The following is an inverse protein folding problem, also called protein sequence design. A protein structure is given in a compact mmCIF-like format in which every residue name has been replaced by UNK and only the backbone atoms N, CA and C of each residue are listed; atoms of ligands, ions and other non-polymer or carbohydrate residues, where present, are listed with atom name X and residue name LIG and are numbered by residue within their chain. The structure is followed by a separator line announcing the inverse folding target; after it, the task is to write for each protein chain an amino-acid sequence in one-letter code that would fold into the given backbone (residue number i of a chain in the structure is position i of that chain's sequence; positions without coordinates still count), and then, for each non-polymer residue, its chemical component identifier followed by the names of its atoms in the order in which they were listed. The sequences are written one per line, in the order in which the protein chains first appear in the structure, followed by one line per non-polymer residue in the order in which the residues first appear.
data_IF_977102593511
#
_entry.id   IF_977102593511
#
_cell.length_a   1.000
_cell.length_b   1.000
_cell.length_c   1.000
_cell.angle_alpha   90.00
_cell.angle_beta   90.00
_cell.angle_gamma   90.00
#
_symmetry.space_group_name_H-M   'P 1'
#
loop_
_entity.id
_entity.type
_entity.pdbx_description
1 polymer ?
#
# COMPACT_ATOMS: atom_id res chain seq x y z
N UNK A 1 39.93 -12.27 -15.28
CA UNK A 1 38.84 -13.01 -14.32
C UNK A 1 39.37 -14.39 -13.89
N UNK A 2 39.33 -14.53 -12.51
CA UNK A 2 39.53 -16.27 -12.38
C UNK A 2 38.87 -17.28 -12.29
N UNK A 3 38.28 -18.14 -13.08
CA UNK A 3 37.20 -19.04 -12.62
C UNK A 3 37.33 -19.62 -11.55
N UNK A 4 37.13 -20.07 -10.71
CA UNK A 4 37.14 -20.89 -9.60
C UNK A 4 36.88 -22.21 -9.89
N UNK A 5 37.38 -23.27 -9.65
CA UNK A 5 37.16 -24.69 -9.74
C UNK A 5 36.54 -25.46 -8.89
N UNK A 6 35.21 -25.63 -8.97
CA UNK A 6 34.13 -26.05 -8.61
C UNK A 6 34.21 -28.16 -8.41
N UNK A 7 33.84 -28.24 -7.44
CA UNK A 7 33.95 -30.12 -7.12
C UNK A 7 32.56 -30.20 -7.21
N UNK A 8 31.74 -30.91 -8.04
CA UNK A 8 30.34 -31.51 -7.56
C UNK A 8 29.84 -32.88 -6.11
N UNK A 9 29.51 -32.89 -5.11
CA UNK A 9 29.59 -33.75 -4.25
C UNK A 9 28.40 -33.93 -4.14
N UNK A 10 28.42 -35.34 -3.55
CA UNK A 10 26.53 -36.24 -3.07
C UNK A 10 26.96 -36.14 -2.06
N UNK A 11 25.77 -36.33 -1.14
CA UNK A 11 25.28 -37.07 0.28
C UNK A 11 24.21 -37.82 0.36
N UNK A 12 24.44 -38.76 0.96
CA UNK A 12 23.21 -39.25 1.55
C UNK A 12 23.47 -40.20 2.98
N UNK A 13 22.13 -39.60 3.48
CA UNK A 13 22.31 -39.91 5.13
C UNK A 13 21.03 -40.83 5.55
N UNK A 14 20.79 -40.68 6.85
CA UNK A 14 19.22 -41.29 7.65
C UNK A 14 18.62 -40.21 7.69
N UNK A 15 17.07 -40.48 7.66
CA UNK A 15 16.45 -39.25 7.10
C UNK A 15 16.15 -37.94 8.29
N UNK A 16 16.71 -38.74 9.60
CA UNK A 16 16.00 -38.86 10.87
C UNK A 16 17.50 -37.60 11.39
N UNK A 17 18.31 -37.76 10.29
CA UNK A 17 19.48 -36.57 10.55
C UNK A 17 19.48 -35.71 9.52
N UNK A 18 18.61 -35.36 8.66
CA UNK A 18 18.86 -34.80 7.50
C UNK A 18 18.59 -33.25 7.97
N UNK A 19 18.04 -32.78 9.12
CA UNK A 19 18.20 -31.20 9.48
C UNK A 19 19.10 -31.02 10.46
N UNK A 20 20.08 -31.88 10.75
CA UNK A 20 21.11 -31.68 11.55
C UNK A 20 22.63 -31.43 10.43
N UNK A 21 22.45 -31.88 9.12
CA UNK A 21 23.48 -31.79 7.90
C UNK A 21 23.06 -30.73 7.46
N UNK A 22 21.59 -30.43 7.14
CA UNK A 22 21.24 -29.31 6.35
C UNK A 22 21.44 -27.99 7.17
N UNK A 23 21.47 -27.92 8.75
CA UNK A 23 22.44 -26.77 9.21
C UNK A 23 23.92 -27.30 9.26
N UNK A 24 24.29 -28.29 9.50
CA UNK A 24 25.91 -27.92 9.29
C UNK A 24 26.24 -27.24 8.11
N UNK A 25 25.84 -28.31 6.85
CA UNK A 25 26.27 -27.32 5.58
C UNK A 25 25.68 -25.94 5.30
N UNK A 26 24.94 -25.60 5.80
CA UNK A 26 24.61 -23.79 6.07
C UNK A 26 25.53 -23.07 6.74
N UNK A 27 25.35 -23.38 8.07
CA UNK A 27 26.68 -22.87 8.51
C UNK A 27 28.26 -23.00 8.35
N UNK A 28 28.52 -24.15 7.61
CA UNK A 28 29.27 -23.92 6.96
C UNK A 28 29.75 -22.93 5.58
N UNK A 29 28.62 -22.51 4.74
CA UNK A 29 28.36 -21.65 3.58
C UNK A 29 29.38 -22.20 2.47
N UNK A 30 29.47 -23.34 2.44
CA UNK A 30 30.58 -23.47 1.15
C UNK A 30 30.09 -24.59 0.33
N UNK A 31 29.07 -24.81 0.15
CA UNK A 31 28.24 -25.48 -0.86
C UNK A 31 26.55 -25.01 -1.44
N UNK A 32 26.86 -25.03 -2.36
CA UNK A 32 25.53 -24.67 -3.44
C UNK A 32 24.86 -25.78 -4.01
N UNK A 33 24.08 -26.03 -3.43
CA UNK A 33 22.94 -27.12 -3.46
C UNK A 33 22.08 -27.07 -4.82
N UNK A 34 22.38 -28.33 -5.36
CA UNK A 34 21.87 -28.69 -6.93
C UNK A 34 20.48 -29.59 -6.56
N UNK A 35 19.81 -29.08 -7.38
CA UNK A 35 18.65 -30.22 -7.33
C UNK A 35 18.73 -30.86 -8.62
N UNK A 36 18.72 -32.10 -8.56
CA UNK A 36 18.90 -33.28 -9.42
C UNK A 36 18.01 -34.07 -10.45
N UNK A 37 18.00 -32.85 -11.19
CA UNK A 37 17.17 -33.16 -12.52
C UNK A 37 17.17 -34.97 -12.93
N UNK A 38 17.50 -35.40 -13.14
CA UNK A 38 17.93 -36.34 -13.54
C UNK A 38 19.05 -37.96 -13.21
N UNK A 39 19.69 -37.77 -12.15
CA UNK A 39 20.47 -38.93 -11.42
C UNK A 39 19.69 -39.04 -9.81
N UNK A 40 18.80 -38.07 -9.63
CA UNK A 40 18.12 -38.59 -8.43
C UNK A 40 17.96 -40.12 -7.83
N UNK A 41 17.89 -41.10 -6.45
CA UNK A 41 17.02 -42.37 -6.37
C UNK A 41 16.19 -42.03 -6.88
N UNK A 42 15.20 -42.83 -6.98
CA UNK A 42 13.51 -42.48 -7.34
C UNK A 42 13.59 -43.24 -5.51
N UNK A 43 12.51 -42.69 -4.84
CA UNK A 43 12.42 -43.02 -3.42
C UNK A 43 11.41 -42.58 -3.33
N UNK A 44 10.29 -43.73 -3.26
CA UNK A 44 8.90 -43.69 -3.34
C UNK A 44 8.20 -43.00 -2.59
N UNK A 45 8.28 -41.59 -1.86
CA UNK A 45 7.63 -40.79 -0.75
C UNK A 45 7.71 -39.57 -1.21
N UNK A 46 7.93 -38.96 -2.02
CA UNK A 46 8.38 -37.58 -2.75
C UNK A 46 6.98 -36.93 -2.90
N UNK A 47 5.89 -37.20 -3.24
CA UNK A 47 4.97 -36.58 -3.24
C UNK A 47 4.24 -36.13 -1.97
N UNK A 48 3.60 -37.42 -1.17
CA UNK A 48 3.49 -36.82 -0.08
C UNK A 48 4.40 -35.67 1.06
N UNK A 49 5.50 -36.02 0.77
CA UNK A 49 6.20 -35.12 1.26
C UNK A 49 6.48 -33.72 0.50
N UNK A 50 6.25 -33.52 -0.25
CA UNK A 50 6.53 -32.41 -0.98
C UNK A 50 5.24 -31.42 -0.69
N UNK A 51 3.94 -32.24 -0.72
CA UNK A 51 2.88 -31.39 -0.19
C UNK A 51 2.89 -30.80 1.37
N UNK A 52 3.59 -31.63 2.16
CA UNK A 52 3.63 -30.96 3.39
C UNK A 52 4.47 -29.96 3.72
N UNK A 53 5.63 -29.84 2.49
CA UNK A 53 6.54 -28.89 2.53
C UNK A 53 5.90 -27.50 1.82
N UNK A 54 5.20 -27.53 0.75
CA UNK A 54 4.54 -26.75 0.04
C UNK A 54 3.57 -26.20 1.07
N UNK A 55 2.70 -26.58 2.17
CA UNK A 55 1.97 -25.78 2.99
C UNK A 55 2.54 -25.21 3.89
N UNK A 56 3.65 -25.65 4.37
CA UNK A 56 4.25 -25.31 5.09
C UNK A 56 5.09 -23.94 4.89
N UNK A 57 5.83 -23.78 3.24
CA UNK A 57 6.42 -23.01 2.45
C UNK A 57 5.35 -21.68 2.34
N UNK A 58 4.18 -21.90 2.20
CA UNK A 58 2.95 -21.52 1.70
C UNK A 58 2.44 -20.11 3.10
N UNK A 59 2.53 -20.70 4.48
CA UNK A 59 2.20 -20.28 5.72
C UNK A 59 3.49 -19.25 6.07
N UNK A 60 4.98 -19.73 5.49
CA UNK A 60 5.93 -18.62 5.88
C UNK A 60 6.32 -17.36 4.72
N UNK A 61 5.66 -17.71 3.51
CA UNK A 61 5.26 -16.64 2.47
C UNK A 61 4.06 -15.86 2.72
N UNK A 62 3.14 -16.06 3.59
CA UNK A 62 2.01 -15.00 4.06
C UNK A 62 2.94 -14.33 5.23
N UNK A 63 3.67 -15.42 6.42
CA UNK A 63 4.46 -14.20 7.37
C UNK A 63 4.98 -13.08 6.55
N UNK A 64 5.85 -13.75 5.67
CA UNK A 64 6.94 -13.39 5.13
C UNK A 64 6.36 -11.49 4.16
N UNK A 65 4.86 -11.88 3.95
CA UNK A 65 4.65 -10.71 2.84
C UNK A 65 3.58 -10.04 3.83
N UNK A 66 3.46 -10.16 5.16
CA UNK A 66 2.69 -9.22 6.22
C UNK A 66 3.85 -8.55 6.53
N UNK A 67 4.74 -9.34 7.01
CA UNK A 67 6.12 -8.45 7.83
C UNK A 67 6.40 -7.17 6.70
N UNK A 68 6.81 -7.54 5.73
CA UNK A 68 7.12 -7.01 4.14
C UNK A 68 6.35 -5.44 4.32
N UNK A 69 5.10 -5.94 3.92
CA UNK A 69 4.32 -4.85 4.33
C UNK A 69 3.89 -3.91 5.12
N UNK A 70 4.23 -4.57 6.41
CA UNK A 70 4.35 -3.54 7.06
C UNK A 70 5.51 -3.05 7.45
N UNK A 71 6.85 -3.65 7.26
CA UNK A 71 8.16 -2.64 7.20
C UNK A 71 7.67 -1.70 6.19
N UNK A 72 7.34 -1.80 5.24
CA UNK A 72 7.03 -0.86 3.95
C UNK A 72 6.31 0.46 4.49
N UNK A 73 4.74 -0.12 5.10
CA UNK A 73 4.22 0.53 5.95
C UNK A 73 4.84 1.59 6.91
N UNK A 74 5.08 1.08 8.11
CA UNK A 74 6.11 2.39 9.18
C UNK A 74 7.51 3.13 8.01
N UNK A 75 8.26 2.60 7.20
CA UNK A 75 9.00 3.32 6.12
C UNK A 75 8.45 4.35 5.41
N UNK A 76 7.33 4.46 4.68
CA UNK A 76 6.84 5.45 4.28
C UNK A 76 6.11 6.65 5.24
N UNK A 77 6.03 6.33 6.48
CA UNK A 77 5.99 7.77 7.10
C UNK A 77 6.95 7.88 8.21
N UNK A 78 7.96 7.01 8.31
CA UNK A 78 9.30 6.99 9.05
C UNK A 78 10.77 6.29 8.78
N UNK A 79 11.04 6.90 7.59
CA UNK A 79 11.95 6.02 6.56
C UNK A 79 13.43 6.39 7.45
N UNK A 80 13.96 5.32 7.67
CA UNK A 80 15.35 5.26 8.20
C UNK A 80 16.37 6.47 7.21
N UNK A 81 16.79 6.84 7.94
CA UNK A 81 17.79 8.04 6.67
C UNK A 81 19.49 7.57 7.39
N UNK A 82 19.88 6.65 6.09
CA UNK A 82 21.22 6.26 6.25
C UNK A 82 22.29 7.72 6.57
N UNK A 83 23.01 7.13 7.98
CA UNK A 83 23.81 8.04 7.80
C UNK A 83 24.95 7.85 6.33
N UNK A 84 25.81 8.98 6.32
CA UNK A 84 26.69 9.20 5.03
C UNK A 84 27.78 8.00 5.19
N UNK A 85 28.04 7.36 5.95
CA UNK A 85 28.76 6.17 5.60
C UNK A 85 27.91 4.76 5.42
N UNK A 86 26.87 4.60 5.97
CA UNK A 86 25.52 3.56 5.66
C UNK A 86 25.14 3.68 4.03
N UNK A 87 25.22 5.00 3.72
CA UNK A 87 24.58 5.31 2.28
C UNK A 87 25.66 4.38 1.46
N UNK A 88 27.17 4.43 1.57
CA UNK A 88 28.38 3.13 0.93
C UNK A 88 28.62 2.14 1.15
N UNK A 89 28.29 2.02 2.44
CA UNK A 89 28.41 0.11 3.07
C UNK A 89 27.35 -0.58 3.57
N UNK A 90 26.22 -0.05 3.18
CA UNK A 90 24.80 -0.54 3.45
C UNK A 90 24.45 -0.16 5.24
N UNK A 91 22.99 -0.01 4.83
CA UNK A 91 22.77 -0.24 6.38
C UNK A 91 22.78 -1.70 7.26
N UNK A 92 23.64 -1.69 7.91
CA UNK A 92 24.27 -2.86 8.51
C UNK A 92 23.89 -3.19 10.24
N UNK A 93 23.01 -3.78 10.16
CA UNK A 93 22.69 -3.90 11.82
C UNK A 93 23.42 -5.12 12.42
N UNK A 94 24.08 -4.92 13.13
CA UNK A 94 24.97 -6.35 14.02
C UNK A 94 24.22 -6.65 15.05
N UNK A 95 23.71 -7.71 15.09
CA UNK A 95 22.94 -8.61 16.14
C UNK A 95 24.26 -9.38 16.28
N UNK A 96 24.16 -9.69 18.10
CA UNK A 96 24.58 -10.88 18.25
C UNK A 96 23.47 -12.30 17.74
N UNK A 97 24.16 -13.62 17.91
CA UNK A 97 23.27 -14.81 17.60
C UNK A 97 21.73 -15.22 18.84
N UNK A 98 22.06 -14.68 19.99
CA UNK A 98 21.45 -14.79 20.72
C UNK A 98 20.13 -13.48 21.27
N UNK A 99 20.74 -12.30 20.80
CA UNK A 99 19.99 -11.46 20.31
C UNK A 99 18.82 -12.04 18.95
N UNK A 100 19.79 -12.04 18.37
CA UNK A 100 18.38 -12.46 16.52
C UNK A 100 17.69 -13.67 17.30
N UNK A 101 18.33 -14.54 18.02
CA UNK A 101 17.02 -15.51 17.97
C UNK A 101 16.12 -15.23 19.81
N UNK A 102 16.20 -14.20 20.08
CA UNK A 102 15.25 -13.84 21.23
C UNK A 102 14.54 -13.12 20.26
N UNK A 103 15.22 -11.91 19.02
CA UNK A 103 14.22 -11.04 18.55
C UNK A 103 13.19 -11.38 17.81
N UNK A 104 13.65 -13.16 16.87
CA UNK A 104 13.15 -14.17 16.55
C UNK A 104 12.10 -15.12 16.92
N UNK A 105 12.41 -15.11 18.20
CA UNK A 105 11.13 -16.28 18.97
C UNK A 105 10.18 -15.30 19.54
N UNK A 106 10.56 -14.15 19.42
CA UNK A 106 9.12 -13.07 20.03
C UNK A 106 7.82 -12.84 19.13
N UNK A 107 7.94 -14.41 18.15
CA UNK A 107 6.34 -14.43 17.35
C UNK A 107 5.36 -13.72 17.53
N UNK A 108 5.00 -14.42 18.93
CA UNK A 108 4.06 -13.91 19.57
C UNK A 108 3.48 -12.09 19.47
N UNK A 109 4.51 -11.11 19.95
CA UNK A 109 4.67 -10.39 19.92
C UNK A 109 4.34 -9.30 18.49
N UNK A 110 5.53 -10.22 17.51
CA UNK A 110 5.32 -9.91 15.81
C UNK A 110 4.36 -9.75 15.50
N UNK A 111 3.12 -10.78 15.66
CA UNK A 111 1.94 -11.03 14.96
C UNK A 111 1.34 -9.85 15.63
N UNK A 112 1.35 -9.39 16.53
CA UNK A 112 0.62 -7.92 17.13
C UNK A 112 0.93 -7.16 16.78
N UNK A 113 2.09 -6.54 16.40
CA UNK A 113 3.11 -5.23 15.86
C UNK A 113 2.27 -5.17 14.09
N UNK A 114 2.20 -6.58 13.66
CA UNK A 114 1.66 -6.70 12.42
C UNK A 114 0.48 -6.20 12.37
N UNK A 115 -0.70 -7.04 13.23
CA UNK A 115 -2.16 -6.12 13.29
C UNK A 115 -2.15 -4.57 13.94
N UNK A 116 -1.41 -4.57 14.66
CA UNK A 116 -1.35 -2.82 15.24
C UNK A 116 -1.06 -2.25 13.32
N UNK A 117 -0.21 -2.55 12.79
CA UNK A 117 0.26 -1.63 11.79
C UNK A 117 -0.68 -1.73 10.39
N UNK A 118 -1.57 -2.80 10.62
CA UNK A 118 -2.64 -3.39 9.25
C UNK A 118 -3.38 -2.40 10.05
N UNK A 119 -4.44 -2.16 10.86
CA UNK A 119 -5.10 -1.53 11.47
C UNK A 119 -4.95 0.08 11.42
N UNK A 120 -3.48 0.69 11.91
CA UNK A 120 -3.39 1.78 11.20
C UNK A 120 -3.24 2.19 10.08
N UNK A 121 -3.04 1.39 8.97
CA UNK A 121 -2.85 1.39 7.76
C UNK A 121 -3.88 1.77 7.33
N UNK A 122 -5.10 0.93 7.54
CA UNK A 122 -6.87 0.88 7.18
C UNK A 122 -7.15 2.43 7.84
N UNK A 123 -7.08 3.08 9.14
CA UNK A 123 -7.52 4.12 9.69
C UNK A 123 -6.72 5.45 8.99
N UNK A 124 -5.55 5.11 8.67
CA UNK A 124 -4.94 6.35 7.86
C UNK A 124 -5.20 6.50 6.59
N UNK A 125 -5.56 5.21 5.82
CA UNK A 125 -6.37 5.35 4.33
C UNK A 125 -7.96 5.57 4.30
N UNK A 126 -8.46 6.05 5.51
CA UNK A 126 -9.89 6.09 5.52
C UNK A 126 -10.16 7.47 6.21
N UNK A 127 -9.22 8.04 6.60
CA UNK A 127 -8.87 9.27 7.06
C UNK A 127 -8.73 10.30 5.91
N UNK A 128 -7.49 9.76 5.27
CA UNK A 128 -7.04 10.37 4.17
C UNK A 128 -8.40 10.87 2.96
N UNK A 129 -9.00 9.41 2.82
CA UNK A 129 -10.01 8.99 1.94
C UNK A 129 -11.11 10.68 2.43
N UNK A 130 -11.56 10.61 3.59
CA UNK A 130 -12.49 11.47 3.69
C UNK A 130 -12.19 13.01 3.89
N UNK A 131 -10.42 13.06 4.05
CA UNK A 131 -9.65 14.41 4.01
C UNK A 131 -10.16 14.69 2.47
N UNK A 132 -9.85 13.90 1.59
CA UNK A 132 -9.95 14.33 -0.10
C UNK A 132 -11.14 14.44 -0.56
N UNK A 133 -12.21 13.90 0.09
CA UNK A 133 -13.57 14.39 0.11
C UNK A 133 -13.80 15.26 0.53
N UNK A 134 -13.93 16.02 1.41
CA UNK A 134 -14.21 16.92 1.96
C UNK A 134 -13.75 18.17 1.43
N UNK A 135 -12.73 18.14 1.46
CA UNK A 135 -11.46 18.89 -0.01
C UNK A 135 -12.16 19.53 -1.44
N UNK A 136 -12.53 18.26 -1.81
CA UNK A 136 -13.02 18.19 -3.22
C UNK A 136 -14.76 19.17 -3.00
N UNK A 137 -15.56 18.83 -2.04
CA UNK A 137 -16.68 19.86 -1.68
C UNK A 137 -16.73 20.84 -1.13
N UNK A 138 -15.48 21.19 -0.56
CA UNK A 138 -15.29 22.33 -0.01
C UNK A 138 -14.50 23.66 -1.72
N UNK A 139 -14.13 22.41 -2.85
CA UNK A 139 -13.73 23.11 -4.09
C UNK A 139 -14.84 24.04 -4.44
N UNK A 140 -15.64 22.58 -4.77
CA UNK A 140 -17.23 22.52 -4.90
C UNK A 140 -18.18 23.91 -4.38
N UNK A 141 -18.44 23.66 -3.21
CA UNK A 141 -19.16 24.73 -2.70
C UNK A 141 -18.83 26.36 -2.51
N UNK A 142 -17.07 26.77 -2.60
CA UNK A 142 -16.66 27.91 -2.10
C UNK A 142 -17.23 28.73 -3.16
N UNK A 143 -17.16 28.84 -4.57
CA UNK A 143 -17.73 29.44 -5.73
C UNK A 143 -18.90 29.89 -5.50
N UNK A 144 -20.20 29.06 -4.66
CA UNK A 144 -21.41 29.48 -4.50
C UNK A 144 -21.45 29.57 -2.86
N UNK A 145 -20.73 30.33 -2.46
CA UNK A 145 -20.86 30.88 -0.99
C UNK A 145 -21.91 31.92 -0.94
N UNK A 146 -22.44 32.64 -1.55
CA UNK A 146 -22.89 33.47 -1.60
C UNK A 146 -24.69 33.26 -2.36
N UNK A 147 -24.65 31.60 -2.35
CA UNK A 147 -25.86 30.96 -2.79
C UNK A 147 -26.85 31.10 -1.39
N UNK A 148 -28.13 31.88 -1.35
CA UNK A 148 -28.92 32.47 -0.87
C UNK A 148 -30.09 31.26 -1.10
N UNK A 149 -29.96 30.07 -0.84
CA UNK A 149 -31.04 28.33 -1.19
C UNK A 149 -31.08 27.78 -0.50
N UNK A 150 -31.49 26.81 0.08
CA UNK A 150 -31.32 25.65 1.26
C UNK A 150 -31.21 24.83 0.04
N UNK A 151 -30.66 23.38 0.07
CA UNK A 151 -30.40 22.34 -0.64
C UNK A 151 -31.90 22.16 -1.23
N UNK A 152 -32.94 21.79 -0.14
CA UNK A 152 -34.52 21.38 -0.47
C UNK A 152 -34.67 22.77 -1.63
N UNK A 153 -34.79 23.42 -1.56
CA UNK A 153 -34.52 24.76 -2.66
C UNK A 153 -34.94 24.47 -4.01
N UNK A 154 -34.01 23.70 -3.50
CA UNK A 154 -33.07 23.04 -5.84
C UNK A 154 -33.69 22.05 -6.02
N UNK A 155 -34.38 21.72 -5.21
CA UNK A 155 -35.46 20.42 -5.91
C UNK A 155 -36.80 21.22 -6.52
N UNK A 156 -36.74 22.58 -6.36
CA UNK A 156 -37.86 23.24 -6.38
C UNK A 156 -39.17 23.05 -6.29
N UNK A 157 -40.22 23.48 -7.02
CA UNK A 157 -41.65 22.91 -6.72
C UNK A 157 -42.47 22.21 -7.83
N UNK A 158 -43.70 21.59 -7.67
CA UNK A 158 -44.48 21.09 -8.49
C UNK A 158 -44.69 21.55 -10.26
N UNK A 159 -44.31 22.54 -9.96
CA UNK A 159 -44.32 23.79 -11.63
C UNK A 159 -42.69 24.07 -11.78
N UNK A 160 -42.36 24.91 -10.95
CA UNK A 160 -40.86 25.24 -11.16
C UNK A 160 -39.36 24.34 -11.24
N UNK A 161 -38.56 24.52 -11.61
CA UNK A 161 -37.29 24.16 -10.84
C UNK A 161 -36.16 25.40 -11.06
N UNK A 162 -35.02 25.14 -10.14
CA UNK A 162 -33.92 25.52 -9.52
C UNK A 162 -32.94 24.87 -10.69
N UNK A 163 -31.87 25.62 -11.72
CA UNK A 163 -30.79 25.53 -12.26
C UNK A 163 -29.55 26.11 -12.18
N UNK A 164 -28.95 25.69 -11.09
CA UNK A 164 -26.97 26.10 -11.23
C UNK A 164 -26.59 26.08 -12.48
N UNK A 165 -25.76 27.25 -12.79
CA UNK A 165 -24.84 27.04 -14.01
C UNK A 165 -23.64 27.99 -13.77
N UNK A 166 -23.17 27.60 -14.44
CA UNK A 166 -21.74 28.51 -14.60
C UNK A 166 -21.63 29.03 -16.17
N UNK A 167 -21.14 30.39 -16.57
CA UNK A 167 -20.46 30.55 -17.91
C UNK A 167 -19.50 31.79 -17.82
N UNK A 168 -19.00 31.67 -19.04
CA UNK A 168 -17.57 32.81 -18.93
C UNK A 168 -18.59 34.07 -18.72
N UNK A 169 -17.38 35.20 -17.95
CA UNK A 169 -17.81 36.64 -18.31
C UNK A 169 -17.94 37.08 -19.60
N UNK A 170 -17.00 36.70 -20.77
CA UNK A 170 -17.78 37.60 -21.82
C UNK A 170 -18.86 36.67 -22.56
N UNK A 171 -18.94 35.70 -22.14
CA UNK A 171 -20.41 35.43 -22.72
C UNK A 171 -21.79 35.28 -22.03
N UNK A 172 -21.75 35.94 -20.32
CA UNK A 172 -22.68 36.38 -19.62
C UNK A 172 -24.06 37.06 -20.47
N UNK A 173 -23.89 38.36 -20.91
CA UNK A 173 -24.39 38.67 -22.00
C UNK A 173 -25.40 37.99 -22.83
N UNK A 174 -25.02 37.14 -23.17
CA UNK A 174 -25.82 36.21 -24.29
C UNK A 174 -26.32 35.35 -23.36
N UNK A 175 -26.26 35.01 -22.05
CA UNK A 175 -27.39 34.40 -21.55
C UNK A 175 -28.19 34.94 -20.90
N UNK A 176 -28.29 36.56 -20.74
CA UNK A 176 -29.02 37.84 -20.28
C UNK A 176 -29.92 37.66 -21.55
N UNK A 177 -29.49 37.64 -22.37
CA UNK A 177 -30.55 38.09 -23.64
C UNK A 177 -31.04 36.58 -24.35
N UNK A 178 -31.04 35.59 -24.29
CA UNK A 178 -31.60 34.23 -24.35
C UNK A 178 -32.44 34.02 -23.08
N UNK A 179 -32.40 34.46 -22.22
CA UNK A 179 -33.21 34.20 -20.73
C UNK A 179 -34.41 35.22 -20.99
N UNK A 180 -34.05 37.08 -21.64
CA UNK A 180 -34.84 37.62 -22.00
C UNK A 180 -35.90 37.66 -23.52
N UNK A 181 -35.19 36.79 -24.31
CA UNK A 181 -36.25 36.40 -25.34
C UNK A 181 -36.84 34.94 -25.15
N UNK A 182 -36.97 34.47 -24.01
CA UNK A 182 -37.42 33.56 -23.61
C UNK A 182 -39.02 33.34 -23.99
N UNK A 183 -39.69 32.48 -24.36
CA UNK A 183 -41.28 32.54 -24.61
C UNK A 183 -42.10 32.35 -23.64
N UNK A 184 -41.47 32.06 -22.50
CA UNK A 184 -41.76 31.23 -21.37
C UNK A 184 -41.44 32.05 -19.91
N UNK A 185 -42.19 32.05 -18.69
CA UNK A 185 -41.50 32.48 -17.65
C UNK A 185 -40.41 31.87 -17.30
N UNK A 186 -39.06 32.50 -17.22
CA UNK A 186 -37.84 32.51 -16.64
C UNK A 186 -37.26 33.85 -15.84
N UNK A 187 -36.27 33.49 -14.82
CA UNK A 187 -35.57 34.24 -14.34
C UNK A 187 -34.20 33.70 -13.75
N UNK A 188 -33.61 34.88 -13.89
CA UNK A 188 -32.13 34.86 -13.98
C UNK A 188 -31.82 35.65 -12.76
N UNK A 189 -30.86 34.93 -11.92
CA UNK A 189 -30.39 35.58 -10.47
C UNK A 189 -28.69 35.12 -10.79
N UNK A 190 -27.88 35.83 -10.70
CA UNK A 190 -26.80 36.31 -10.47
C UNK A 190 -26.16 35.79 -9.11
N UNK A 191 -25.27 34.75 -8.25
CA UNK A 191 -25.09 34.10 -7.63
C UNK A 191 -23.50 34.80 -7.21
N UNK A 192 -22.65 34.87 -7.80
CA UNK A 192 -21.09 35.48 -8.00
C UNK A 192 -20.79 35.45 -9.15
N UNK A 193 -19.48 35.82 -9.18
CA UNK A 193 -18.43 35.82 -10.24
C UNK A 193 -17.16 36.31 -9.96
N UNK A 194 -15.89 35.25 -10.32
CA UNK A 194 -14.77 35.77 -10.64
C UNK A 194 -14.08 36.31 -11.67
N UNK A 195 -13.04 35.90 -11.80
CA UNK A 195 -12.15 36.55 -13.20
C UNK A 195 -12.95 35.42 -13.97
N UNK A 196 -12.83 34.77 -14.31
CA UNK A 196 -12.83 33.63 -15.27
C UNK A 196 -14.59 33.27 -15.77
N UNK A 197 -15.56 33.04 -14.66
CA UNK A 197 -16.39 32.76 -14.47
C UNK A 197 -17.99 33.47 -14.02
N UNK A 198 -19.10 33.67 -14.49
CA UNK A 198 -20.40 33.89 -13.41
C UNK A 198 -21.26 33.04 -13.36
N UNK A 199 -21.48 32.76 -12.21
CA UNK A 199 -22.30 31.51 -10.98
C UNK A 199 -24.11 32.32 -11.33
N UNK A 200 -24.96 31.71 -11.72
CA UNK A 200 -26.06 32.17 -11.79
C UNK A 200 -26.92 30.64 -11.37
N UNK A 201 -28.27 31.20 -10.62
CA UNK A 201 -29.15 30.67 -10.92
C UNK A 201 -30.48 31.11 -11.51
N UNK A 202 -30.83 29.88 -12.54
CA UNK A 202 -31.88 30.36 -13.02
C UNK A 202 -33.36 29.43 -12.52
N UNK A 203 -34.70 30.23 -12.81
CA UNK A 203 -35.48 29.51 -12.07
C UNK A 203 -36.53 29.80 -13.22
N UNK A 204 -37.21 28.03 -13.73
CA UNK A 204 -37.95 28.21 -14.94
C UNK A 204 -39.07 27.14 -14.77
N UNK A 205 -39.73 27.32 -15.43
CA UNK A 205 -41.23 26.12 -15.65
C UNK A 205 -40.88 24.70 -16.07
N UNK A 206 -41.07 23.82 -15.43
CA UNK A 206 -40.70 22.45 -15.06
C UNK A 206 -40.33 21.73 -17.05
N UNK A 207 -42.12 22.49 -17.28
CA UNK A 207 -41.98 21.88 -18.48
C UNK A 207 -41.21 22.79 -20.03
N UNK A 208 -40.31 23.64 -19.48
CA UNK A 208 -39.65 24.64 -20.71
C UNK A 208 -38.64 24.12 -20.23
N UNK A 209 -37.56 23.38 -19.42
CA UNK A 209 -36.38 23.20 -18.94
C UNK A 209 -35.51 22.87 -20.06
N UNK A 210 -36.12 22.20 -20.70
CA UNK A 210 -35.30 21.73 -22.11
C UNK A 210 -34.93 22.05 -23.22
N UNK A 211 -36.29 23.35 -23.73
CA UNK A 211 -35.92 24.41 -24.10
C UNK A 211 -35.03 25.42 -23.95
N UNK A 212 -35.24 26.04 -22.50
CA UNK A 212 -34.01 26.92 -22.16
C UNK A 212 -32.93 26.18 -22.05
N UNK A 213 -32.88 24.65 -21.93
CA UNK A 213 -31.20 24.29 -21.75
C UNK A 213 -30.47 24.67 -23.66
N UNK A 214 -31.89 23.97 -24.47
CA UNK A 214 -31.26 24.29 -25.78
C UNK A 214 -31.45 25.90 -26.40
N UNK A 215 -32.05 27.07 -25.69
CA UNK A 215 -31.21 28.53 -25.85
C UNK A 215 -30.28 28.36 -25.07
N UNK A 216 -29.44 27.71 -23.98
CA UNK A 216 -28.32 28.48 -23.56
C UNK A 216 -27.14 27.78 -24.05
N UNK A 217 -27.33 26.76 -24.32
CA UNK A 217 -26.14 25.67 -25.14
C UNK A 217 -25.40 26.76 -26.13
N UNK A 218 -26.33 27.87 -26.88
CA UNK A 218 -25.00 28.73 -28.12
C UNK A 218 -23.88 29.22 -26.68
N UNK A 219 -24.55 29.89 -25.42
CA UNK A 219 -23.58 30.58 -24.88
C UNK A 219 -22.40 30.23 -24.10
N UNK A 220 -22.08 29.01 -24.45
CA UNK A 220 -21.44 27.53 -23.23
C UNK A 220 -22.03 27.89 -21.85
N UNK A 221 -23.47 27.81 -21.64
CA UNK A 221 -23.94 27.65 -20.75
C UNK A 221 -23.52 26.17 -19.93
N UNK A 222 -22.76 26.22 -18.68
CA UNK A 222 -22.93 24.67 -18.20
C UNK A 222 -23.18 24.58 -16.85
N UNK A 223 -24.38 23.47 -16.89
CA UNK A 223 -25.37 23.20 -15.51
C UNK A 223 -24.04 22.63 -14.46
N UNK A 224 -24.61 22.96 -13.04
CA UNK A 224 -23.53 22.37 -11.92
C UNK A 224 -24.60 21.67 -11.20
N UNK A 225 -23.95 20.43 -10.65
CA UNK A 225 -24.73 19.68 -9.27
C UNK A 225 -23.69 20.37 -8.15
N UNK A 226 -24.56 20.89 -7.10
CA UNK A 226 -23.57 21.11 -5.79
C UNK A 226 -23.81 19.84 -4.80
N UNK A 227 -22.62 19.32 -4.31
CA UNK A 227 -22.55 18.28 -3.18
C UNK A 227 -23.56 18.57 -2.10
N UNK A 228 -23.74 17.83 -1.38
CA UNK A 228 -24.77 18.02 -0.30
C UNK A 228 -24.53 18.83 0.60
N UNK A 229 -25.25 19.96 1.28
CA UNK A 229 -24.64 21.17 2.04
C UNK A 229 -25.72 21.67 3.21
N UNK A 230 -27.03 21.02 2.90
CA UNK A 230 -28.24 21.14 4.04
C UNK A 230 -28.86 22.62 3.36
N UNK A 231 -28.26 23.05 4.94
CA UNK A 231 -29.29 24.91 4.89
C UNK A 231 -28.72 25.86 4.45
N UNK A 232 -27.28 25.76 4.10
CA UNK A 232 -26.62 27.08 3.54
C UNK A 232 -25.56 26.60 3.65
N UNK A 233 -24.90 26.80 1.70
CA UNK A 233 -23.62 27.04 1.70
C UNK A 233 -22.76 27.35 2.50
N UNK A 234 -22.71 28.25 2.98
CA UNK A 234 -21.95 28.90 4.09
C UNK A 234 -21.47 28.49 5.44
N UNK A 235 -22.91 28.10 6.17
CA UNK A 235 -22.82 26.92 7.06
C UNK A 235 -21.52 25.57 6.82
N UNK A 236 -22.23 24.95 5.46
CA UNK A 236 -21.54 23.82 5.08
C UNK A 236 -20.08 24.19 5.04
N UNK A 237 -19.76 25.42 4.17
CA UNK A 237 -18.13 25.31 4.03
C UNK A 237 -17.38 25.42 5.63
N UNK A 238 -17.71 26.40 6.45
CA UNK A 238 -17.60 26.67 8.09
C UNK A 238 -17.32 25.00 8.21
N UNK A 239 -18.48 24.38 8.48
CA UNK A 239 -18.27 23.33 9.12
C UNK A 239 -17.54 21.83 8.61
N UNK A 240 -17.21 21.91 7.08
CA UNK A 240 -15.76 21.51 6.93
C UNK A 240 -15.03 21.93 6.92
N UNK A 241 -14.41 22.85 7.12
CA UNK A 241 -13.49 23.84 7.66
C UNK A 241 -13.21 22.95 9.07
N UNK A 242 -14.01 23.24 9.88
CA UNK A 242 -13.90 22.87 11.32
C UNK A 242 -13.66 21.03 11.49
N UNK A 243 -14.21 20.27 10.57
CA UNK A 243 -13.85 18.98 10.36
C UNK A 243 -12.51 18.50 9.70
N UNK A 244 -12.31 19.65 8.82
CA UNK A 244 -10.52 19.51 8.30
C UNK A 244 -9.58 19.66 9.20
N UNK A 245 -9.70 20.81 9.92
CA UNK A 245 -8.84 20.70 11.19
C UNK A 245 -9.11 19.60 12.02
N UNK A 246 -9.65 19.38 12.30
CA UNK A 246 -9.86 18.12 13.66
C UNK A 246 -9.39 16.68 12.88
N UNK A 247 -9.56 16.59 11.46
CA UNK A 247 -8.17 15.41 10.79
C UNK A 247 -6.55 15.95 10.81
N UNK A 248 -6.69 17.08 11.25
CA UNK A 248 -4.92 17.21 11.42
C UNK A 248 -4.78 16.36 12.83
N UNK A 249 -5.28 16.99 13.86
CA UNK A 249 -5.59 16.40 15.20
C UNK A 249 -5.20 14.63 15.40
N UNK A 250 -6.51 14.09 14.54
CA UNK A 250 -6.44 12.90 14.34
C UNK A 250 -5.41 11.97 13.76
N UNK A 251 -4.91 12.37 12.65
CA UNK A 251 -3.84 11.96 12.04
C UNK A 251 -2.22 12.20 12.71
N UNK A 252 -2.38 13.38 13.49
CA UNK A 252 -1.09 13.04 14.26
C UNK A 252 -1.13 12.03 15.75
N UNK A 253 -2.28 11.99 16.10
CA UNK A 253 -2.73 10.94 16.84
C UNK A 253 -2.57 9.31 16.23
N UNK A 254 -2.65 9.06 15.07
CA UNK A 254 -2.26 7.97 14.41
C UNK A 254 -0.98 7.93 14.00
N UNK A 255 -0.26 9.04 13.55
CA UNK A 255 1.60 9.18 13.67
C UNK A 255 2.10 8.99 14.52
N UNK A 256 1.62 9.23 15.85
CA UNK A 256 2.60 8.66 17.10
C UNK A 256 2.50 7.10 17.24
N UNK A 257 1.19 6.69 16.97
CA UNK A 257 1.50 5.04 17.18
C UNK A 257 1.62 4.48 16.36
N UNK A 258 2.12 4.98 14.92
CA UNK A 258 3.13 4.31 13.88
C UNK A 258 4.45 4.84 14.12
N UNK A 259 4.69 5.50 14.76
CA UNK A 259 6.14 6.47 15.54
C UNK A 259 6.46 5.36 16.28
N UNK A 260 5.89 4.71 17.42
CA UNK A 260 6.07 3.57 18.44
C UNK A 260 6.52 2.16 17.81
N UNK A 261 5.48 2.16 16.65
CA UNK A 261 5.70 0.42 15.64
C UNK A 261 7.24 0.73 15.09
N UNK A 262 7.71 1.91 14.66
CA UNK A 262 9.08 2.19 14.33
C UNK A 262 9.97 1.96 14.92
N UNK A 263 9.33 2.48 16.24
CA UNK A 263 10.41 1.62 17.38
C UNK A 263 10.93 0.61 17.24
N UNK A 264 9.73 -0.47 17.17
CA UNK A 264 10.01 -1.87 16.90
C UNK A 264 11.00 -2.59 15.32
N UNK A 265 11.18 -1.89 14.56
CA UNK A 265 11.43 -2.15 13.34
C UNK A 265 12.87 -3.35 13.24
N UNK A 266 13.94 -2.97 14.59
CA UNK A 266 14.48 -4.31 14.85
C UNK A 266 14.22 -5.36 14.61
N UNK A 267 12.92 -5.65 15.41
CA UNK A 267 12.56 -6.86 15.80
C UNK A 267 11.71 -7.38 14.89
N UNK A 268 10.76 -6.38 13.88
CA UNK A 268 10.07 -6.78 12.53
C UNK A 268 11.37 -7.16 11.60
N UNK A 269 12.28 -7.16 11.41
CA UNK A 269 13.34 -7.20 10.72
C UNK A 269 14.43 -8.26 11.09
N UNK A 270 14.32 -8.86 12.24
CA UNK A 270 15.22 -9.91 12.55
C UNK A 270 13.68 -11.09 12.17
N UNK A 271 12.89 -11.33 12.80
CA UNK A 271 11.92 -11.85 12.07
C UNK A 271 11.42 -11.99 10.54
N UNK A 272 11.25 -11.00 9.99
CA UNK A 272 11.72 -11.25 8.58
C UNK A 272 12.78 -12.29 8.33
N UNK A 273 13.92 -11.67 8.11
CA UNK A 273 15.25 -12.40 8.35
C UNK A 273 15.21 -13.82 8.83
N UNK A 274 14.38 -14.13 9.77
CA UNK A 274 14.27 -15.40 10.43
C UNK A 274 12.98 -15.94 9.68
N UNK A 275 12.01 -16.02 8.77
CA UNK A 275 11.51 -16.54 8.32
C UNK A 275 11.80 -16.93 7.14
N UNK A 276 12.50 -15.65 6.58
CA UNK A 276 13.20 -15.96 5.37
C UNK A 276 14.21 -17.02 4.92
N UNK A 277 15.07 -17.50 6.29
CA UNK A 277 16.52 -18.43 6.43
C UNK A 277 15.59 -19.62 6.39
N UNK A 278 13.80 -19.49 7.20
CA UNK A 278 13.05 -20.63 7.28
C UNK A 278 12.70 -21.20 5.90
N UNK A 279 11.95 -20.47 5.39
CA UNK A 279 11.47 -20.15 3.68
C UNK A 279 13.02 -21.01 2.65
N UNK A 280 14.11 -20.43 3.03
CA UNK A 280 15.09 -20.80 2.68
C UNK A 280 15.34 -22.04 2.58
N UNK A 281 15.64 -22.96 4.11
CA UNK A 281 16.25 -24.11 4.40
C UNK A 281 15.13 -25.14 4.25
N UNK A 282 13.89 -24.72 3.65
CA UNK A 282 12.15 -25.22 3.32
C UNK A 282 12.41 -25.87 1.47
N UNK A 283 12.91 -24.85 1.15
CA UNK A 283 13.23 -24.86 -0.44
C UNK A 283 14.51 -25.62 -1.11
N UNK A 284 15.48 -25.40 0.05
CA UNK A 284 16.47 -26.45 -0.04
C UNK A 284 16.13 -28.17 -0.02
N UNK A 285 15.57 -28.46 1.46
CA UNK A 285 14.52 -29.41 1.51
C UNK A 285 14.05 -30.38 0.55
N UNK A 286 12.76 -29.72 0.11
CA UNK A 286 12.04 -29.90 -0.85
C UNK A 286 12.53 -30.37 -2.45
N UNK A 287 14.24 -29.58 -2.78
CA UNK A 287 14.84 -30.23 -3.82
C UNK A 287 15.89 -31.58 -3.16
N UNK A 288 15.24 -32.27 -2.17
CA UNK A 288 16.04 -33.38 -1.64
C UNK A 288 15.06 -34.88 -2.36
N UNK A 289 16.21 -35.61 -3.19
CA UNK A 289 15.22 -37.15 -2.96
C UNK A 289 15.16 -37.71 -2.15
N UNK A 290 14.23 -37.99 -1.16
CA UNK A 290 13.53 -38.67 0.01
C UNK A 290 12.83 -40.06 -0.04
N UNK A 291 13.44 -41.06 0.68
CA UNK A 291 12.87 -42.32 0.71
C UNK A 291 12.34 -42.69 2.25
N UNK A 292 12.28 -43.76 2.25
CA UNK A 292 11.46 -44.19 3.48
C UNK A 292 12.60 -44.51 4.93
N UNK A 293 13.89 -44.37 4.63
CA UNK A 293 14.83 -44.20 5.62
C UNK A 293 15.95 -43.12 5.41
N UNK A 294 16.24 -42.53 4.04
CA UNK A 294 17.22 -41.87 4.05
C UNK A 294 16.76 -41.13 2.92
N UNK A 295 17.65 -39.84 3.26
CA UNK A 295 17.76 -38.45 1.94
C UNK A 295 19.03 -38.55 1.03
N UNK A 296 18.78 -38.03 -0.05
CA UNK A 296 19.82 -37.95 -0.99
C UNK A 296 19.90 -36.55 -1.54
N UNK A 297 21.42 -35.66 -1.53
CA UNK A 297 21.64 -34.14 -1.82
C UNK A 297 22.65 -34.10 -2.69
N UNK A 298 22.93 -33.77 -3.76
CA UNK A 298 23.69 -33.29 -4.38
C UNK A 298 24.21 -31.51 -4.38
N UNK A 299 25.63 -30.91 -4.72
CA UNK A 299 25.43 -29.48 -4.66
C UNK A 299 27.40 -29.75 -4.98
N UNK A 300 27.72 -28.26 -5.21
CA UNK A 300 29.17 -28.02 -5.66
C UNK A 300 29.80 -26.70 -4.20
N UNK A 301 31.02 -27.75 -4.30
CA UNK A 301 32.12 -26.92 -3.49
C UNK A 301 33.01 -26.00 -4.07
N UNK A 302 33.45 -25.15 -3.37
CA UNK A 302 34.74 -24.63 -4.13
C UNK A 302 35.90 -25.26 -3.99
N UNK A 303 36.48 -25.64 -4.88
CA UNK A 303 37.89 -26.41 -4.46
C UNK A 303 39.46 -25.19 -3.16
N UNK A 304 39.33 -25.69 -2.38
CA UNK A 304 40.03 -25.00 -1.73
C UNK A 304 41.71 -25.74 -1.36
N UNK A 305 42.21 -25.39 -2.24
CA UNK A 305 43.66 -26.31 -2.13
C UNK A 305 44.15 -26.52 -0.82
N UNK A 306 44.65 -27.28 -0.13
CA UNK A 306 45.09 -27.63 0.75
C UNK A 306 46.12 -26.69 0.89
N UNK A 307 46.32 -25.97 1.90
CA UNK A 307 47.24 -25.37 2.16
C UNK A 307 49.08 -26.35 2.72
N UNK A 308 49.30 -26.48 1.36
CA UNK A 308 50.79 -26.76 1.35
C UNK A 308 51.32 -26.39 2.44
N UNK A 309 51.55 -26.38 3.55
CA UNK A 309 52.66 -26.00 4.81
C UNK A 309 52.83 -27.12 5.28
N UNK A 310 53.05 -28.02 5.51
CA UNK A 310 53.67 -29.10 6.70
C UNK A 310 55.14 -28.30 6.65
N UNK A 311 55.43 -27.99 7.62
CA UNK A 311 56.88 -27.81 8.49
C UNK A 311 57.87 -29.38 7.98
N UNK A 312 58.56 -29.02 6.90
CA UNK A 312 59.74 -29.85 7.43
C UNK A 312 60.87 -29.28 8.12
N UNK A 313 60.68 -30.28 9.79
CA UNK A 313 61.96 -30.46 10.17
C UNK A 313 63.23 -31.03 9.54
N UNK A 314 64.68 -30.63 9.67
CA UNK A 314 65.49 -31.18 10.88
C UNK A 314 65.16 -29.98 11.54
#
# INVERSE_FOLDING_TARGET
MAVARMNRIKLAGLLKDRDYWLKALQKAQVIEIDIPENDAPVLGREEESNCEIEREMAEIDHHLGDLDKTIVFIDRYFPVKPTLIQQFAGVKTFLTEVEFQDLAEARNQTSKIVDQASALNVELAKLAHQEASFRSDLQNLLPWSELDLREEDLQGTSFVRVILGEVEVRRFNEVQDAVAAAPFGCELRRINQDQRAVRVALFARAENVSELSAMLAPSGFTQVTLPAYGKSVAVRIDSLHKQLKEFVAERESLLRAVEELAGKRLQLQAAYDYFYNERFKLSVASGFAVGSRTFYLEGWIRFLLPFCGAPRYP
#
